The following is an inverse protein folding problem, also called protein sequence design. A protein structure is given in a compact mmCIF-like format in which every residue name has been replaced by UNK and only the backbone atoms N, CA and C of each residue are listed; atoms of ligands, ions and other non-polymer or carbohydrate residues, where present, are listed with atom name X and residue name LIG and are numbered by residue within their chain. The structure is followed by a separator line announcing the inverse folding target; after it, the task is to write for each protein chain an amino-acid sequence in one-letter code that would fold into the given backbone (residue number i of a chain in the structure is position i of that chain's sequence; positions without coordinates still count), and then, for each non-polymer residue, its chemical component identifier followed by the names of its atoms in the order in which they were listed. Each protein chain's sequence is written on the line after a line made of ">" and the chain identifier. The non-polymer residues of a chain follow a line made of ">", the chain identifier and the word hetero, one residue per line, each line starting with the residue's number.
data_IF_901313309844
#
_entry.id   IF_901313309844
#
_cell.length_a   1.000
_cell.length_b   1.000
_cell.length_c   1.000
_cell.angle_alpha   90.00
_cell.angle_beta   90.00
_cell.angle_gamma   90.00
#
_symmetry.space_group_name_H-M   'P 1'
#
loop_
_entity.id
_entity.type
_entity.pdbx_description
1 polymer ?
#
# COMPACT_ATOMS: atom_id res chain seq x y z
N UNK A 1 -43.07 -53.61 2.75
CA UNK A 1 -43.16 -52.25 2.92
C UNK A 1 -43.18 -51.15 1.68
N UNK A 2 -44.05 -50.57 1.63
CA UNK A 2 -44.32 -50.13 0.10
C UNK A 2 -43.16 -49.33 -0.03
N UNK A 3 -42.74 -49.15 -1.40
CA UNK A 3 -41.54 -48.44 -2.37
C UNK A 3 -41.38 -46.99 -2.05
N UNK A 4 -42.67 -46.38 -1.91
CA UNK A 4 -43.63 -45.06 -1.36
C UNK A 4 -42.70 -44.90 -0.06
N UNK A 5 -43.27 -45.38 0.67
CA UNK A 5 -42.44 -45.29 2.39
C UNK A 5 -40.93 -45.49 2.55
N UNK A 6 -40.31 -46.55 2.08
CA UNK A 6 -38.75 -46.00 1.77
C UNK A 6 -37.97 -44.80 1.14
N UNK A 7 -39.22 -44.59 0.48
CA UNK A 7 -38.28 -43.11 -0.39
C UNK A 7 -38.88 -41.81 0.52
N UNK A 8 -39.71 -41.65 1.28
CA UNK A 8 -40.13 -40.70 2.39
C UNK A 8 -39.13 -40.91 3.33
N UNK A 9 -38.90 -41.77 4.11
CA UNK A 9 -38.00 -42.00 4.50
C UNK A 9 -36.47 -41.86 4.71
N UNK A 10 -36.03 -42.15 3.50
CA UNK A 10 -34.39 -41.46 2.89
C UNK A 10 -34.85 -40.21 2.61
N UNK A 11 -35.82 -39.69 1.96
CA UNK A 11 -35.88 -37.94 2.11
C UNK A 11 -35.40 -37.25 3.14
N UNK A 12 -36.58 -37.82 4.32
CA UNK A 12 -36.43 -37.42 5.81
C UNK A 12 -35.13 -37.43 6.12
N UNK A 13 -34.16 -38.29 5.89
CA UNK A 13 -32.87 -38.32 6.12
C UNK A 13 -32.25 -37.54 6.02
N UNK A 14 -32.25 -37.66 4.52
CA UNK A 14 -31.23 -36.61 3.93
C UNK A 14 -31.52 -35.12 4.23
N UNK A 15 -32.41 -34.83 4.38
CA UNK A 15 -32.89 -33.21 4.90
C UNK A 15 -32.45 -33.10 6.17
N UNK A 16 -32.86 -34.16 7.31
CA UNK A 16 -32.37 -33.93 8.44
C UNK A 16 -30.53 -33.91 8.44
N UNK A 17 -29.93 -34.64 7.59
CA UNK A 17 -28.20 -34.42 7.32
C UNK A 17 -27.90 -33.05 6.87
N UNK A 18 -28.54 -32.61 5.89
CA UNK A 18 -28.29 -31.45 5.16
C UNK A 18 -28.71 -30.36 6.27
N UNK A 19 -29.33 -30.60 6.98
CA UNK A 19 -30.09 -29.93 7.82
C UNK A 19 -28.84 -29.17 9.38
N UNK A 20 -28.40 -30.50 9.79
CA UNK A 20 -27.43 -30.67 10.57
C UNK A 20 -26.02 -30.17 9.93
N UNK A 21 -26.06 -30.11 9.10
CA UNK A 21 -24.55 -29.80 8.11
C UNK A 21 -24.35 -28.30 8.11
N UNK A 22 -25.74 -27.74 7.89
CA UNK A 22 -26.05 -26.30 7.79
C UNK A 22 -25.70 -25.99 9.66
N UNK A 23 -25.98 -26.52 10.10
CA UNK A 23 -26.21 -25.69 11.77
C UNK A 23 -24.60 -26.33 11.78
N UNK A 24 -23.72 -27.30 12.11
CA UNK A 24 -22.29 -27.27 12.19
C UNK A 24 -21.49 -26.27 11.31
N UNK A 25 -21.76 -26.05 10.39
CA UNK A 25 -21.50 -24.82 9.49
C UNK A 25 -21.32 -23.14 10.06
N UNK A 26 -22.31 -23.19 10.23
CA UNK A 26 -23.11 -21.97 11.08
C UNK A 26 -22.14 -22.10 12.59
N UNK A 27 -22.57 -22.46 13.30
CA UNK A 27 -21.46 -22.74 14.55
C UNK A 27 -20.13 -22.56 13.91
N UNK A 28 -19.13 -23.60 13.10
CA UNK A 28 -17.58 -23.21 12.88
C UNK A 28 -17.61 -21.66 12.35
N UNK A 29 -18.70 -21.09 11.46
CA UNK A 29 -18.48 -19.45 11.37
C UNK A 29 -18.60 -18.29 12.42
N UNK A 30 -19.49 -18.99 13.38
CA UNK A 30 -19.41 -17.86 14.67
C UNK A 30 -18.13 -18.07 15.35
N UNK A 31 -17.40 -19.43 15.45
CA UNK A 31 -16.12 -19.24 15.93
C UNK A 31 -15.71 -18.83 15.96
N UNK A 32 -15.08 -18.41 14.07
CA UNK A 32 -14.36 -17.43 13.35
C UNK A 32 -14.13 -16.07 14.22
N UNK A 33 -13.08 -15.72 14.53
CA UNK A 33 -12.96 -14.51 15.55
C UNK A 33 -13.09 -13.34 15.11
N UNK A 34 -14.06 -12.81 15.33
CA UNK A 34 -15.01 -11.62 14.45
C UNK A 34 -14.35 -10.86 15.58
N UNK A 35 -13.37 -10.17 15.44
CA UNK A 35 -12.79 -8.76 16.26
C UNK A 35 -11.51 -8.25 15.89
N UNK A 36 -11.39 -6.74 15.99
CA UNK A 36 -10.21 -6.12 15.61
C UNK A 36 -9.00 -7.18 16.22
N UNK A 37 -9.48 -7.22 17.40
CA UNK A 37 -7.71 -8.22 17.84
C UNK A 37 -7.31 -9.67 17.50
N UNK A 38 -7.96 -9.97 16.68
CA UNK A 38 -7.87 -11.46 16.17
C UNK A 38 -7.59 -11.37 14.71
N UNK A 39 -7.91 -10.54 13.82
CA UNK A 39 -7.55 -10.50 12.98
C UNK A 39 -6.54 -9.31 12.31
N UNK A 40 -6.03 -8.59 13.39
CA UNK A 40 -5.21 -7.23 12.83
C UNK A 40 -4.19 -7.30 14.07
N UNK A 41 -2.79 -7.71 14.00
CA UNK A 41 -1.75 -7.94 14.94
C UNK A 41 -0.87 -6.16 14.48
N UNK A 42 -0.24 -5.78 16.11
CA UNK A 42 1.02 -4.74 15.33
C UNK A 42 2.07 -5.23 15.16
N UNK A 43 2.44 -4.79 13.70
CA UNK A 43 3.59 -4.98 13.15
C UNK A 43 4.89 -4.43 14.21
N UNK A 44 6.14 -5.57 14.38
CA UNK A 44 7.51 -5.38 14.82
C UNK A 44 7.61 -4.11 14.71
N UNK A 45 7.96 -3.71 13.48
CA UNK A 45 8.31 -2.45 12.73
C UNK A 45 7.66 -1.41 11.57
N UNK A 46 7.80 -0.57 11.82
CA UNK A 46 7.39 0.12 10.64
C UNK A 46 8.25 0.18 9.45
N UNK A 47 9.84 0.06 9.45
CA UNK A 47 10.26 -0.15 8.38
C UNK A 47 11.25 -0.95 8.06
N UNK A 48 11.45 -1.87 6.91
CA UNK A 48 11.99 -2.75 6.92
C UNK A 48 13.79 -2.38 7.26
N UNK A 49 14.70 -3.55 7.33
CA UNK A 49 16.04 -3.61 7.73
C UNK A 49 16.55 -2.34 6.49
N UNK A 50 16.12 -2.88 5.40
CA UNK A 50 16.89 -1.90 4.29
C UNK A 50 16.39 -0.35 4.32
N UNK A 51 15.02 -0.53 4.13
CA UNK A 51 14.68 1.03 4.29
C UNK A 51 14.64 1.82 5.47
N UNK A 52 15.37 1.14 6.82
CA UNK A 52 15.89 1.60 7.87
C UNK A 52 17.33 1.99 7.80
N UNK A 53 18.31 1.51 7.11
CA UNK A 53 19.42 1.42 6.75
C UNK A 53 19.75 2.98 5.84
N UNK A 54 18.59 2.62 5.06
CA UNK A 54 18.68 4.23 4.14
C UNK A 54 17.64 5.26 4.51
N UNK A 55 16.99 5.31 5.69
CA UNK A 55 16.24 6.30 6.09
C UNK A 55 17.54 6.85 6.94
N UNK A 56 18.73 6.17 7.75
CA UNK A 56 19.74 6.43 8.26
C UNK A 56 20.75 7.48 7.77
N UNK A 57 20.70 7.04 6.33
CA UNK A 57 21.60 7.79 5.46
C UNK A 57 20.93 8.99 4.69
N UNK A 58 19.76 8.90 4.41
CA UNK A 58 18.67 9.72 4.09
C UNK A 58 18.67 11.15 5.02
N UNK A 59 18.70 10.94 5.92
CA UNK A 59 18.75 11.93 7.40
C UNK A 59 19.89 12.77 7.63
N UNK A 60 20.78 11.90 7.16
CA UNK A 60 22.15 12.71 7.25
C UNK A 60 22.54 13.26 6.06
N UNK A 61 21.69 12.85 4.86
CA UNK A 61 22.24 13.98 3.60
C UNK A 61 20.66 15.17 3.11
N UNK A 62 19.89 15.15 4.05
CA UNK A 62 19.01 16.34 3.93
C UNK A 62 19.35 17.64 3.92
N UNK A 63 19.09 18.20 3.06
CA UNK A 63 19.31 19.91 2.90
C UNK A 63 18.72 20.35 3.83
N UNK A 64 18.85 21.83 4.50
CA UNK A 64 18.67 22.73 5.55
C UNK A 64 17.30 23.12 5.12
N UNK A 65 16.53 22.62 6.18
CA UNK A 65 14.62 22.97 5.96
C UNK A 65 13.71 21.86 5.07
N UNK A 66 14.44 21.01 5.05
CA UNK A 66 13.81 19.73 4.80
C UNK A 66 13.59 18.32 5.61
N UNK A 67 12.49 17.89 5.53
CA UNK A 67 12.47 16.85 6.81
C UNK A 67 11.40 15.55 5.93
N UNK A 68 11.29 14.21 6.18
CA UNK A 68 11.12 13.40 5.73
C UNK A 68 10.34 12.30 6.47
N UNK A 69 9.14 11.80 5.97
CA UNK A 69 8.12 10.73 6.42
C UNK A 69 8.20 9.64 5.57
N UNK A 70 8.05 8.45 6.52
CA UNK A 70 8.00 6.78 5.96
C UNK A 70 7.03 6.58 5.24
N UNK A 71 6.30 5.94 4.40
CA UNK A 71 5.60 4.77 4.21
C UNK A 71 3.90 5.88 3.86
N UNK A 72 4.80 7.37 3.14
CA UNK A 72 3.24 7.97 2.96
C UNK A 72 2.49 7.46 1.82
N UNK A 73 1.36 7.48 2.21
CA UNK A 73 -0.13 7.32 1.10
C UNK A 73 -0.09 8.35 -0.13
N UNK A 74 -0.53 7.29 -1.30
CA UNK A 74 -0.37 8.32 -2.14
C UNK A 74 -1.36 9.37 -2.10
N UNK A 75 -2.47 8.68 -1.48
CA UNK A 75 -3.99 9.16 -1.28
C UNK A 75 -3.50 10.20 -0.42
N UNK A 76 -2.63 10.56 0.31
CA UNK A 76 -2.39 11.75 1.53
C UNK A 76 -1.51 12.64 0.78
N UNK A 77 -0.73 12.24 -0.76
CA UNK A 77 0.28 13.38 -1.55
C UNK A 77 -0.92 14.45 -2.55
N UNK A 78 -1.83 12.82 -3.10
CA UNK A 78 -2.68 13.58 -4.19
C UNK A 78 -4.08 13.31 -4.19
N UNK A 79 -5.15 13.96 -4.92
CA UNK A 79 -6.28 13.88 -4.97
C UNK A 79 -7.22 14.20 -6.33
N UNK A 80 -8.14 13.29 -6.55
CA UNK A 80 -8.79 13.84 -7.98
C UNK A 80 -8.64 15.26 -8.09
N UNK A 81 -8.39 15.69 -9.57
CA UNK A 81 -8.87 16.83 -9.83
C UNK A 81 -10.53 17.41 -9.52
N UNK A 82 -10.52 18.22 -9.27
CA UNK A 82 -11.76 18.96 -9.29
C UNK A 82 -12.59 19.34 -10.74
N UNK A 83 -14.39 18.99 -11.09
CA UNK A 83 -14.66 19.16 -12.21
C UNK A 83 -15.07 17.68 -12.87
N UNK A 84 -14.60 16.33 -12.79
CA UNK A 84 -14.87 14.98 -12.77
C UNK A 84 -16.09 14.75 -11.94
N UNK A 85 -16.70 13.42 -12.78
CA UNK A 85 -17.70 12.55 -12.19
C UNK A 85 -17.46 12.02 -10.50
N UNK A 86 -18.16 12.07 -9.58
CA UNK A 86 -18.60 11.34 -8.60
C UNK A 86 -17.74 10.20 -8.48
N UNK A 87 -18.51 8.94 -9.79
CA UNK A 87 -17.94 7.85 -10.51
C UNK A 87 -16.67 7.97 -10.57
N UNK A 88 -15.59 8.84 -11.21
CA UNK A 88 -14.40 9.17 -12.14
C UNK A 88 -13.71 9.51 -10.21
N UNK A 89 -13.87 10.43 -10.09
CA UNK A 89 -12.97 10.81 -8.63
C UNK A 89 -13.04 9.55 -7.38
N UNK A 90 -13.79 8.38 -7.31
CA UNK A 90 -13.94 7.97 -6.51
C UNK A 90 -13.54 6.49 -7.26
N UNK A 91 -13.01 6.18 -8.46
CA UNK A 91 -11.89 5.54 -8.95
C UNK A 91 -10.75 5.80 -9.09
N UNK A 92 -10.53 7.12 -9.43
CA UNK A 92 -9.24 7.56 -9.12
C UNK A 92 -8.97 7.40 -7.45
N UNK A 93 -9.54 7.91 -6.37
CA UNK A 93 -9.49 7.95 -5.43
C UNK A 93 -8.97 5.98 -4.58
N UNK A 94 -9.39 5.20 -5.01
CA UNK A 94 -8.99 3.44 -4.81
C UNK A 94 -8.06 3.61 -5.47
N UNK A 95 -7.20 3.99 -6.48
CA UNK A 95 -6.26 3.75 -7.35
C UNK A 95 -5.34 4.23 -6.58
N UNK A 96 -5.17 5.14 -5.73
CA UNK A 96 -4.04 5.65 -4.90
C UNK A 96 -3.89 5.38 -3.29
N UNK A 97 -5.42 4.38 -2.90
CA UNK A 97 -5.71 4.67 -1.57
C UNK A 97 -4.43 3.61 -0.73
N UNK A 98 -4.49 2.44 -1.86
CA UNK A 98 -4.33 1.43 -1.40
C UNK A 98 -2.08 1.55 -1.80
N UNK A 99 -1.78 2.66 -1.94
CA UNK A 99 -0.51 2.79 -2.06
C UNK A 99 0.25 4.15 -1.60
N UNK A 100 1.49 3.83 -1.68
CA UNK A 100 2.71 4.58 -0.58
C UNK A 100 3.88 4.77 -1.45
N UNK A 101 4.62 6.02 -1.17
CA UNK A 101 5.96 5.99 -1.12
C UNK A 101 6.24 5.62 -0.37
N UNK A 102 7.79 5.57 -0.46
CA UNK A 102 8.58 5.13 0.79
C UNK A 102 9.16 6.20 1.57
N UNK A 103 9.71 6.96 1.07
CA UNK A 103 9.57 8.41 1.56
C UNK A 103 9.54 9.75 1.16
N UNK A 104 8.37 10.41 1.89
CA UNK A 104 8.30 11.80 1.06
C UNK A 104 9.07 12.62 1.84
N UNK A 105 9.79 13.36 0.89
CA UNK A 105 10.54 15.00 1.47
C UNK A 105 9.23 15.98 1.27
N UNK A 106 9.39 16.50 2.32
CA UNK A 106 8.71 17.66 2.88
C UNK A 106 9.63 18.83 3.35
N UNK A 107 9.19 20.04 2.74
CA UNK A 107 10.07 21.01 3.53
C UNK A 107 9.40 21.50 4.75
N UNK A 108 10.18 21.78 5.31
CA UNK A 108 10.00 22.03 7.12
C UNK A 108 8.64 22.99 7.55
N UNK A 109 8.80 24.53 6.58
CA UNK A 109 8.91 25.33 6.91
C UNK A 109 6.75 25.50 6.85
N UNK A 110 6.41 24.93 5.75
CA UNK A 110 4.95 24.89 5.75
C UNK A 110 4.50 23.64 4.73
N UNK A 111 4.93 22.58 5.29
CA UNK A 111 4.82 21.03 5.11
C UNK A 111 4.77 20.79 3.74
N UNK A 112 4.75 21.53 2.58
CA UNK A 112 4.79 21.03 1.04
C UNK A 112 5.43 20.07 0.53
N UNK A 113 4.53 18.95 -0.18
CA UNK A 113 5.97 18.40 -0.71
C UNK A 113 6.81 18.44 -1.60
N UNK A 114 7.94 18.15 -1.18
CA UNK A 114 9.01 18.13 -2.58
C UNK A 114 9.31 17.17 -3.25
N UNK A 115 9.33 15.84 -2.78
CA UNK A 115 9.90 14.59 -3.71
C UNK A 115 9.23 13.39 -2.88
N UNK A 116 8.98 12.51 -3.79
CA UNK A 116 8.57 10.96 -3.38
C UNK A 116 9.76 10.22 -3.63
N UNK A 117 10.38 9.48 -2.63
CA UNK A 117 11.70 7.96 -2.95
C UNK A 117 10.57 6.73 -2.79
N UNK A 118 11.08 5.98 -3.85
CA UNK A 118 10.85 4.60 -3.88
C UNK A 118 12.61 3.38 -4.07
N UNK A 119 12.40 2.82 -2.99
CA UNK A 119 13.78 1.69 -2.70
C UNK A 119 13.16 0.76 -3.61
N UNK A 120 14.21 0.73 -4.70
CA UNK A 120 14.18 -0.55 -5.83
C UNK A 120 14.73 -1.66 -5.34
N UNK A 121 14.06 -3.06 -4.68
CA UNK A 121 14.80 -4.26 -4.39
C UNK A 121 14.79 -4.73 -5.99
N UNK A 122 16.57 -5.25 -5.96
CA UNK A 122 16.77 -5.92 -7.21
C UNK A 122 15.90 -7.16 -7.27
N UNK A 123 15.44 -8.12 -6.37
CA UNK A 123 15.17 -9.23 -6.50
C UNK A 123 13.39 -8.98 -6.99
N UNK A 124 13.10 -9.54 -8.14
CA UNK A 124 11.66 -10.24 -8.50
C UNK A 124 10.42 -9.30 -8.80
N UNK A 125 10.15 -9.90 -9.79
CA UNK A 125 9.16 -9.76 -11.10
C UNK A 125 8.58 -8.50 -11.91
N UNK A 126 9.41 -8.84 -12.78
CA UNK A 126 9.76 -7.50 -13.87
C UNK A 126 7.56 -7.37 -14.89
N UNK A 127 6.95 -8.62 -14.62
CA UNK A 127 5.63 -7.93 -15.29
C UNK A 127 4.52 -7.37 -14.29
N UNK A 128 4.35 -7.84 -13.40
CA UNK A 128 3.58 -6.85 -12.66
C UNK A 128 4.03 -5.64 -11.91
N UNK A 129 5.50 -5.09 -12.11
CA UNK A 129 5.85 -3.90 -11.61
C UNK A 129 5.43 -2.92 -12.77
N UNK A 130 6.04 -3.03 -13.65
CA UNK A 130 5.76 -2.51 -15.03
C UNK A 130 4.71 -1.92 -15.23
N UNK A 131 3.44 -2.54 -14.83
CA UNK A 131 2.23 -1.60 -15.14
C UNK A 131 1.56 -0.76 -13.64
N UNK A 132 2.36 -1.56 -12.28
CA UNK A 132 2.20 -0.49 -11.14
C UNK A 132 3.20 0.66 -11.11
N UNK A 133 4.20 0.71 -11.27
CA UNK A 133 5.46 1.61 -11.88
C UNK A 133 5.00 2.23 -12.80
N UNK A 134 4.40 2.00 -13.83
CA UNK A 134 3.75 3.31 -14.73
C UNK A 134 2.66 3.68 -14.45
N UNK A 135 2.10 4.13 -13.07
CA UNK A 135 1.17 4.40 -12.81
C UNK A 135 1.63 5.51 -11.92
N UNK A 136 2.47 5.25 -10.62
CA UNK A 136 2.97 6.19 -9.79
C UNK A 136 3.93 7.00 -10.79
N UNK A 137 4.93 6.53 -12.12
CA UNK A 137 5.44 7.57 -12.42
C UNK A 137 4.86 8.70 -13.27
N UNK A 138 4.07 8.09 -13.84
CA UNK A 138 3.21 8.91 -14.53
C UNK A 138 2.51 9.94 -13.41
N UNK A 139 1.72 9.41 -12.62
CA UNK A 139 1.23 10.32 -11.44
C UNK A 139 1.96 11.11 -11.23
N UNK A 140 3.13 11.19 -11.09
CA UNK A 140 4.24 12.03 -9.98
C UNK A 140 4.43 12.94 -11.45
N UNK A 141 4.94 12.84 -12.60
CA UNK A 141 5.06 12.87 -13.53
C UNK A 141 4.09 14.18 -14.24
N UNK A 142 2.69 14.03 -13.58
CA UNK A 142 1.28 15.08 -13.74
C UNK A 142 1.17 15.85 -12.93
N UNK A 143 1.54 15.22 -11.91
CA UNK A 143 1.53 16.65 -10.74
C UNK A 143 2.55 17.23 -10.96
N UNK A 144 3.62 17.38 -11.51
CA UNK A 144 4.98 18.13 -10.95
C UNK A 144 5.67 17.45 -10.02
N UNK A 145 5.52 16.64 -9.21
CA UNK A 145 6.27 16.29 -8.08
C UNK A 145 7.27 15.63 -8.74
N UNK A 146 8.61 15.33 -8.38
CA UNK A 146 9.33 14.68 -8.47
C UNK A 146 9.63 13.17 -7.14
N UNK A 147 10.22 12.26 -8.30
CA UNK A 147 10.27 10.91 -7.58
C UNK A 147 11.63 9.96 -7.96
N UNK A 148 12.80 10.05 -7.21
CA UNK A 148 13.25 9.38 -7.11
C UNK A 148 13.49 8.04 -6.63
N UNK A 149 14.06 7.02 -7.66
CA UNK A 149 14.43 5.72 -7.54
C UNK A 149 15.68 5.67 -6.90
N UNK A 150 15.54 4.41 -6.19
CA UNK A 150 16.87 4.02 -5.40
C UNK A 150 16.97 2.65 -5.29
N UNK A 151 18.00 2.31 -6.06
CA UNK A 151 18.53 0.73 -5.41
C UNK A 151 19.03 0.54 -4.70
N UNK A 152 18.06 -0.79 -3.94
CA UNK A 152 18.83 -1.00 -2.92
C UNK A 152 19.78 -1.59 -2.68
N UNK A 153 20.39 -1.10 -1.84
CA UNK A 153 21.61 -1.51 -1.64
C UNK A 153 22.60 -1.13 0.22
N UNK A 154 23.60 -2.11 0.55
CA UNK A 154 23.59 -2.60 1.60
C UNK A 154 24.31 -1.53 2.07
N UNK A 155 24.71 -0.08 1.60
CA UNK A 155 25.34 1.15 2.27
C UNK A 155 24.72 2.04 1.17
N UNK A 156 24.95 2.92 1.69
CA UNK A 156 24.89 4.65 0.89
C UNK A 156 25.47 5.82 1.43
N UNK A 157 26.01 6.45 0.26
CA UNK A 157 26.60 7.23 0.65
C UNK A 157 26.22 8.58 0.77
N UNK A 158 26.59 9.63 1.88
CA UNK A 158 25.54 10.46 2.36
C UNK A 158 25.59 11.80 1.49
N UNK A 159 26.95 12.09 0.86
CA UNK A 159 27.59 12.80 0.17
C UNK A 159 27.04 12.58 -1.36
N UNK A 160 26.71 11.21 -2.22
CA UNK A 160 26.39 11.41 -3.30
C UNK A 160 24.51 11.70 -3.21
N UNK A 161 23.95 11.20 -2.03
CA UNK A 161 22.52 10.87 -1.65
C UNK A 161 22.51 12.62 -1.86
N UNK A 162 22.67 13.15 -0.75
CA UNK A 162 22.75 15.15 -0.54
C UNK A 162 22.74 15.48 -2.07
N UNK A 163 23.69 15.33 -2.72
CA UNK A 163 23.62 15.46 -4.37
C UNK A 163 22.82 15.43 -5.51
N UNK A 164 22.23 14.19 -5.00
CA UNK A 164 20.78 13.80 -6.05
C UNK A 164 19.44 14.17 -5.39
N UNK A 165 19.35 14.42 -3.93
CA UNK A 165 18.62 15.40 -3.01
C UNK A 165 18.38 16.82 -3.64
N UNK A 166 19.92 17.48 -3.78
CA UNK A 166 19.30 18.74 -4.07
C UNK A 166 19.32 18.66 -5.73
N UNK A 167 19.52 18.50 -6.44
CA UNK A 167 19.14 18.08 -7.85
C UNK A 167 17.51 17.48 -8.09
N UNK A 168 16.91 17.17 -7.39
CA UNK A 168 15.17 16.69 -7.59
C UNK A 168 14.47 17.47 -6.72
N UNK A 169 15.43 18.08 -5.84
CA UNK A 169 14.44 19.47 -4.89
C UNK A 169 14.30 20.69 -5.88
N UNK A 170 15.79 21.09 -6.44
CA UNK A 170 15.12 22.34 -7.28
C UNK A 170 14.48 22.05 -8.26
N UNK A 171 14.47 20.92 -8.58
CA UNK A 171 12.85 20.96 -9.36
C UNK A 171 11.82 21.36 -8.91
N UNK A 172 11.26 22.53 -8.56
CA UNK A 172 10.12 22.64 -7.79
C UNK A 172 8.89 22.43 -9.02
N UNK A 173 8.27 21.71 -7.97
CA UNK A 173 6.89 21.60 -8.82
C UNK A 173 5.89 22.80 -9.14
N UNK A 174 5.96 23.27 -10.25
CA UNK A 174 4.54 24.53 -10.80
C UNK A 174 3.83 24.57 -10.02
#
# INVERSE_FOLDING_TARGET
>A
MNSVVLMILAAAVLVSLVFVVVLIQAKLRSLQPTGAGALYELRPALLTPAERSFAGALDASLPEGVIWFAKVRLADIFKPIRGVSRSAAAIAQNRIQQKHVDFLLVRSADMKPLAGIELDDSSHQEHRRQDRDAFVDRLFQASGLPLLRIPAAATYSPAELKTRLLIIISAEPN
#
